data_IF_981935321162
#
_entry.id   IF_981935321162
#
_cell.length_a   1.000
_cell.length_b   1.000
_cell.length_c   1.000
_cell.angle_alpha   90.00
_cell.angle_beta   90.00
_cell.angle_gamma   90.00
#
_symmetry.space_group_name_H-M   'P 1'
#
loop_
_entity.id
_entity.type
_entity.pdbx_description
1 polymer ?
#
# COMPACT_ATOMS: atom_id res chain seq x y z
N UNK A 1 -33.50 0.44 -11.87
CA UNK A 1 -32.21 -0.03 -12.81
C UNK A 1 -31.65 1.39 -13.13
N UNK A 2 -30.34 1.83 -12.55
CA UNK A 2 -29.92 2.58 -13.46
C UNK A 2 -28.95 2.84 -14.44
N UNK A 3 -30.00 3.41 -15.48
CA UNK A 3 -28.70 3.68 -16.65
C UNK A 3 -27.45 4.00 -16.07
N UNK A 4 -26.48 3.21 -16.76
CA UNK A 4 -25.40 3.62 -16.52
C UNK A 4 -24.83 4.04 -17.69
N UNK A 5 -25.11 5.90 -18.32
CA UNK A 5 -24.88 6.36 -19.25
C UNK A 5 -23.59 6.31 -19.47
N UNK A 6 -23.48 5.71 -20.64
CA UNK A 6 -21.99 5.47 -21.35
C UNK A 6 -21.85 7.05 -21.83
N UNK A 7 -21.33 7.71 -20.84
CA UNK A 7 -20.44 8.62 -21.51
C UNK A 7 -19.24 8.45 -22.75
N UNK A 8 -20.11 9.04 -24.06
CA UNK A 8 -18.71 8.75 -24.01
C UNK A 8 -17.45 9.49 -24.21
N UNK A 9 -16.86 8.82 -23.49
CA UNK A 9 -15.40 9.40 -23.60
C UNK A 9 -14.87 10.04 -24.48
N UNK A 10 -14.20 10.89 -24.43
CA UNK A 10 -13.24 11.20 -25.34
C UNK A 10 -12.24 10.67 -25.72
N UNK A 11 -11.03 10.50 -26.40
CA UNK A 11 -9.94 9.30 -26.35
C UNK A 11 -8.76 10.38 -25.50
N UNK A 12 -9.31 12.00 -25.47
CA UNK A 12 -8.59 12.48 -24.20
C UNK A 12 -8.54 11.98 -22.48
N UNK A 13 -9.61 12.48 -22.30
CA UNK A 13 -10.32 11.64 -21.58
C UNK A 13 -9.12 10.10 -20.60
N UNK A 14 -9.55 8.99 -21.97
CA UNK A 14 -9.32 7.51 -21.78
C UNK A 14 -7.61 8.04 -21.82
N UNK A 15 -6.97 8.39 -22.41
CA UNK A 15 -5.43 8.94 -22.45
C UNK A 15 -5.21 9.64 -20.87
N UNK A 16 -6.00 10.51 -20.28
CA UNK A 16 -5.80 10.92 -18.85
C UNK A 16 -5.82 9.27 -17.95
N UNK A 17 -6.91 9.08 -18.21
CA UNK A 17 -7.17 7.71 -17.04
C UNK A 17 -5.57 6.62 -17.48
N UNK A 18 -5.79 6.56 -18.24
CA UNK A 18 -4.43 5.33 -18.83
C UNK A 18 -3.33 6.17 -18.31
N UNK A 19 -2.65 7.42 -18.07
CA UNK A 19 -2.08 8.01 -17.91
C UNK A 19 -2.12 7.81 -16.26
N UNK A 20 -3.06 8.13 -15.47
CA UNK A 20 -3.41 7.87 -14.03
C UNK A 20 -3.02 6.66 -13.66
N UNK A 21 -3.51 5.45 -14.11
CA UNK A 21 -3.22 4.33 -14.04
C UNK A 21 -2.26 3.63 -14.03
N UNK A 22 -1.34 4.15 -14.71
CA UNK A 22 0.21 4.11 -14.98
C UNK A 22 1.29 4.48 -13.72
N UNK A 23 0.67 5.20 -13.62
CA UNK A 23 1.42 6.95 -12.42
C UNK A 23 0.89 6.11 -10.97
N UNK A 24 -0.09 5.24 -10.88
CA UNK A 24 -0.58 4.74 -9.10
C UNK A 24 0.14 3.05 -9.12
N UNK A 25 0.43 2.66 -10.42
CA UNK A 25 0.92 1.13 -10.80
C UNK A 25 2.88 1.71 -10.38
N UNK A 26 2.86 2.60 -10.90
CA UNK A 26 4.24 3.01 -10.82
C UNK A 26 4.78 3.34 -9.30
N UNK A 27 3.94 3.86 -8.54
CA UNK A 27 3.79 4.58 -7.44
C UNK A 27 3.81 3.28 -5.98
N UNK A 28 3.07 2.37 -7.01
CA UNK A 28 2.84 1.23 -5.84
C UNK A 28 4.12 0.06 -5.98
N UNK A 29 4.67 0.14 -7.28
CA UNK A 29 6.17 -0.65 -7.16
C UNK A 29 6.99 0.28 -6.44
N UNK A 30 7.66 1.66 -6.47
CA UNK A 30 8.33 2.51 -5.64
C UNK A 30 8.18 2.44 -4.36
N UNK A 31 7.03 1.94 -3.50
CA UNK A 31 6.21 1.90 -2.13
C UNK A 31 7.09 0.54 -2.00
N UNK A 32 7.06 -0.24 -2.71
CA UNK A 32 7.63 -1.88 -2.43
C UNK A 32 8.60 -1.99 -2.56
N UNK A 33 9.61 -1.14 -3.52
CA UNK A 33 11.05 -1.16 -3.35
C UNK A 33 11.76 -0.61 -2.39
N UNK A 34 10.87 0.35 -1.78
CA UNK A 34 11.52 1.52 -0.70
C UNK A 34 11.40 0.71 0.46
N UNK A 35 10.02 -0.60 0.76
CA UNK A 35 10.59 -0.96 1.74
C UNK A 35 11.28 -1.52 1.73
N UNK A 36 11.92 -2.67 0.99
CA UNK A 36 13.12 -3.24 0.79
C UNK A 36 14.13 -3.00 0.73
N UNK A 37 14.63 -1.46 0.63
CA UNK A 37 15.63 -0.91 0.93
C UNK A 37 15.87 -0.20 2.44
N UNK A 38 14.27 -0.36 2.42
CA UNK A 38 14.66 0.24 4.32
C UNK A 38 14.92 -1.03 5.16
N UNK A 39 14.56 -2.13 4.68
CA UNK A 39 14.43 -3.96 4.96
C UNK A 39 16.27 -3.47 5.34
N UNK A 40 16.88 -3.57 4.44
CA UNK A 40 18.29 -3.48 4.10
C UNK A 40 18.86 -2.51 4.75
N UNK A 41 18.78 -1.39 4.72
CA UNK A 41 19.42 -0.46 5.09
C UNK A 41 19.30 -0.88 6.89
N UNK A 42 18.48 -1.26 7.55
CA UNK A 42 18.14 -1.68 8.88
C UNK A 42 18.60 -2.97 8.87
N UNK A 43 19.14 -3.76 8.15
CA UNK A 43 20.13 -5.12 8.29
C UNK A 43 21.93 -4.21 8.05
N UNK A 44 21.96 -3.39 7.49
CA UNK A 44 23.49 -2.49 7.53
C UNK A 44 23.89 -1.96 9.07
N UNK A 45 22.38 -1.23 9.61
CA UNK A 45 23.09 -0.76 10.80
C UNK A 45 22.97 -1.91 11.81
N UNK A 46 22.33 -2.95 12.07
CA UNK A 46 22.96 -3.93 12.58
C UNK A 46 24.17 -4.70 12.91
N UNK A 47 24.27 -4.86 11.27
CA UNK A 47 26.08 -5.24 10.79
C UNK A 47 26.93 -4.41 11.91
N UNK A 48 27.01 -2.91 11.08
CA UNK A 48 27.36 -1.76 12.25
C UNK A 48 27.50 -1.85 13.22
N UNK A 49 26.41 -1.99 14.39
CA UNK A 49 25.81 -1.93 15.39
C UNK A 49 27.51 -3.32 16.46
N UNK A 50 27.24 -3.97 15.48
CA UNK A 50 28.22 -5.75 15.66
C UNK A 50 30.02 -5.26 15.80
N UNK A 51 29.89 -4.52 14.35
CA UNK A 51 31.43 -4.18 13.67
C UNK A 51 31.76 -3.08 14.30
N UNK A 52 31.48 -1.93 15.11
CA UNK A 52 31.72 -0.97 15.12
C UNK A 52 33.29 -0.56 15.08
N UNK A 53 33.84 -1.30 15.27
CA UNK A 53 36.00 -0.95 15.70
C UNK A 53 36.31 -2.22 14.35
N UNK A 54 35.46 -2.31 13.71
CA UNK A 54 36.43 -3.20 12.10
C UNK A 54 35.86 -1.87 11.16
N UNK A 55 37.11 -2.33 10.03
CA UNK A 55 37.43 -1.29 9.05
C UNK A 55 35.59 -1.29 8.11
N UNK A 56 35.02 -2.67 8.41
CA UNK A 56 33.53 -3.12 7.61
C UNK A 56 32.49 -1.61 8.30
N UNK A 57 32.69 -1.74 9.31
CA UNK A 57 32.04 -0.83 10.47
C UNK A 57 31.74 0.79 9.48
N UNK A 58 33.12 0.78 9.33
CA UNK A 58 33.63 2.14 9.13
C UNK A 58 33.21 2.28 7.59
N UNK A 59 33.21 1.49 6.56
CA UNK A 59 32.52 0.91 4.98
C UNK A 59 31.16 1.07 5.39
N UNK A 60 30.64 0.93 6.13
CA UNK A 60 29.37 0.91 6.22
C UNK A 60 28.75 2.19 6.60
N UNK A 61 29.28 3.07 7.54
CA UNK A 61 28.94 4.40 7.83
C UNK A 61 29.35 5.17 7.05
N UNK A 62 30.00 4.93 6.25
CA UNK A 62 30.41 6.19 5.04
C UNK A 62 29.30 5.54 3.77
N UNK A 63 28.89 4.71 3.73
CA UNK A 63 27.79 4.28 2.67
C UNK A 63 26.92 4.55 3.15
N UNK A 64 26.30 4.52 4.93
CA UNK A 64 24.93 5.17 4.72
C UNK A 64 25.12 6.83 4.86
N UNK A 65 26.06 7.37 4.84
CA UNK A 65 26.46 9.19 4.87
C UNK A 65 25.56 9.41 3.36
N UNK A 66 26.41 8.52 2.30
CA UNK A 66 26.12 8.92 1.10
C UNK A 66 24.82 8.68 0.97
N UNK A 67 24.33 7.46 1.49
CA UNK A 67 22.88 7.04 0.51
C UNK A 67 21.70 7.50 1.31
N UNK A 68 22.00 8.05 2.68
CA UNK A 68 20.84 9.06 3.60
C UNK A 68 20.55 10.10 2.08
N UNK A 69 19.47 10.11 2.13
CA UNK A 69 19.26 11.99 1.02
C UNK A 69 18.76 12.63 2.45
N UNK A 70 18.29 13.95 2.02
CA UNK A 70 17.55 14.45 2.67
C UNK A 70 16.04 13.69 2.45
N UNK A 71 15.66 12.69 3.12
CA UNK A 71 14.82 11.95 3.09
C UNK A 71 13.31 11.99 4.08
N UNK A 72 12.36 12.23 4.26
CA UNK A 72 11.60 13.43 2.63
C UNK A 72 11.66 14.51 3.24
N UNK A 73 12.21 15.47 2.48
CA UNK A 73 11.64 16.95 2.44
C UNK A 73 9.71 16.35 2.66
N UNK A 74 9.62 16.60 3.69
CA UNK A 74 8.18 16.52 3.56
C UNK A 74 7.60 17.47 2.70
N UNK A 75 6.75 17.29 1.83
CA UNK A 75 6.04 18.15 0.92
C UNK A 75 5.22 18.60 1.94
N UNK A 76 5.77 19.97 2.25
CA UNK A 76 4.66 20.20 3.48
C UNK A 76 3.73 21.63 2.63
N UNK A 77 2.91 20.53 2.19
CA UNK A 77 1.76 21.37 1.28
C UNK A 77 0.91 22.45 2.65
N UNK A 78 1.45 23.39 2.91
CA UNK A 78 0.93 24.44 3.34
C UNK A 78 0.07 24.85 2.30
N UNK A 79 -1.36 24.27 3.44
CA UNK A 79 -2.81 24.95 2.91
C UNK A 79 -2.99 26.17 3.30
N UNK A 80 -2.71 27.22 2.24
CA UNK A 80 -2.52 28.59 2.53
C UNK A 80 -4.59 28.52 1.94
N UNK A 81 -4.96 27.90 2.89
CA UNK A 81 -6.89 28.39 3.13
C UNK A 81 -6.40 30.49 2.48
N UNK A 82 -7.86 30.65 2.30
CA UNK A 82 -8.12 32.12 1.88
C UNK A 82 -8.00 33.15 2.94
N UNK A 83 -8.49 32.56 4.55
CA UNK A 83 -8.11 33.00 5.71
C UNK A 83 -7.52 31.52 6.80
N UNK A 84 -6.10 32.22 7.76
CA UNK A 84 -5.59 31.44 8.37
C UNK A 84 -6.78 30.27 9.62
N UNK A 85 -7.97 30.28 9.41
CA UNK A 85 -9.50 30.01 10.27
C UNK A 85 -9.18 28.52 9.74
N UNK A 86 -9.13 27.75 11.18
CA UNK A 86 -9.54 26.60 10.95
C UNK A 86 -10.51 26.28 10.32
N UNK A 87 -10.99 25.12 9.09
CA UNK A 87 -12.07 24.79 8.78
C UNK A 87 -13.13 24.34 9.75
N UNK A 88 -14.02 24.52 10.23
CA UNK A 88 -14.94 24.08 11.17
C UNK A 88 -15.35 22.92 10.81
N UNK A 89 -14.79 21.77 11.05
CA UNK A 89 -15.71 20.63 10.94
C UNK A 89 -17.26 20.47 11.64
N UNK A 90 -18.27 20.39 11.25
CA UNK A 90 -19.77 20.73 11.83
C UNK A 90 -20.06 19.08 12.43
N UNK A 91 -18.94 18.99 13.50
CA UNK A 91 -19.72 17.83 13.77
C UNK A 91 -20.59 17.80 14.96
N UNK A 92 -20.87 19.02 15.43
CA UNK A 92 -21.77 19.03 16.71
C UNK A 92 -23.40 18.13 16.88
N UNK A 93 -23.23 17.55 16.27
CA UNK A 93 -24.64 17.05 16.25
C UNK A 93 -24.88 15.32 15.78
N UNK A 94 -24.01 14.76 15.28
CA UNK A 94 -23.99 13.55 14.52
C UNK A 94 -23.69 12.32 15.28
N UNK A 95 -22.75 12.33 16.94
CA UNK A 95 -21.98 11.62 18.00
C UNK A 95 -22.64 11.42 18.76
N UNK A 96 -23.60 11.91 19.29
CA UNK A 96 -24.07 12.29 20.46
C UNK A 96 -24.95 11.16 21.18
N UNK A 97 -24.79 9.96 20.34
CA UNK A 97 -25.03 8.86 20.46
C UNK A 97 -24.45 7.44 19.74
N UNK A 98 -23.58 6.67 21.11
CA UNK A 98 -22.91 5.87 20.52
C UNK A 98 -23.67 4.39 19.90
N UNK A 99 -23.10 4.21 18.63
CA UNK A 99 -23.90 3.62 18.05
C UNK A 99 -23.67 2.00 19.02
N UNK A 100 -24.57 1.37 18.76
CA UNK A 100 -24.67 0.28 19.54
C UNK A 100 -23.99 -0.81 18.77
N UNK A 101 -22.97 -1.34 18.61
CA UNK A 101 -22.26 -2.79 17.99
C UNK A 101 -23.43 -3.80 18.49
N UNK A 102 -24.24 -3.56 17.85
CA UNK A 102 -25.42 -5.65 17.86
C UNK A 102 -24.24 -6.28 17.87
N UNK A 103 -23.62 -7.36 18.74
CA UNK A 103 -23.03 -8.32 18.74
C UNK A 103 -24.55 -9.40 18.23
N UNK A 104 -24.39 -9.44 17.46
CA UNK A 104 -25.50 -10.28 16.56
C UNK A 104 -24.81 -12.05 17.29
N UNK A 105 -25.50 -12.92 18.15
CA UNK A 105 -25.42 -14.17 18.94
C UNK A 105 -24.80 -14.91 17.43
N UNK A 106 -23.54 -15.65 17.59
CA UNK A 106 -23.22 -16.55 16.43
C UNK A 106 -23.30 -16.52 15.12
N UNK A 107 -22.12 -15.63 15.16
CA UNK A 107 -21.83 -16.04 13.46
C UNK A 107 -21.12 -17.68 13.38
N UNK A 108 -21.97 -18.07 12.69
CA UNK A 108 -20.76 -19.41 12.46
C UNK A 108 -18.86 -19.04 12.09
N UNK A 109 -18.15 -19.77 13.01
CA UNK A 109 -17.11 -19.68 12.98
C UNK A 109 -16.68 -20.21 11.53
N UNK A 110 -15.74 -19.13 10.62
CA UNK A 110 -15.45 -19.67 8.96
C UNK A 110 -14.07 -20.90 9.12
N UNK A 111 -14.14 -21.66 9.01
CA UNK A 111 -13.41 -22.52 9.54
C UNK A 111 -12.15 -22.37 8.68
N UNK A 112 -10.88 -22.11 9.14
CA UNK A 112 -9.44 -21.73 8.17
C UNK A 112 -9.28 -23.36 8.23
N UNK A 113 -9.23 -23.47 6.89
CA UNK A 113 -9.06 -24.96 6.36
C UNK A 113 -6.97 -25.07 6.21
N UNK A 114 -6.80 -25.81 7.31
CA UNK A 114 -5.27 -25.77 7.40
C UNK A 114 -5.02 -27.13 6.29
N UNK A 115 -4.45 -27.43 5.75
CA UNK A 115 -3.36 -27.91 4.79
C UNK A 115 -4.15 -28.07 3.01
N UNK A 116 -3.10 -27.30 2.28
CA UNK A 116 -1.82 -27.67 1.01
C UNK A 116 -2.93 -28.74 0.38
N UNK A 117 -2.47 -28.53 -0.96
CA UNK A 117 -2.44 -29.55 -2.18
C UNK A 117 -3.59 -28.97 -2.98
N UNK A 118 -3.25 -29.15 -4.11
CA UNK A 118 -4.52 -29.66 -5.47
C UNK A 118 -5.31 -28.68 -6.27
N UNK A 119 -4.69 -27.64 -6.95
CA UNK A 119 -4.81 -26.78 -8.09
C UNK A 119 -4.13 -27.88 -9.40
N UNK A 120 -4.18 -28.59 -9.69
CA UNK A 120 -3.69 -29.59 -10.82
C UNK A 120 -4.70 -29.49 -11.84
N UNK A 121 -3.79 -28.89 -13.16
CA UNK A 121 -4.19 -28.40 -14.43
C UNK A 121 -4.67 -30.12 -14.70
N UNK A 122 -5.91 -30.14 -15.69
CA UNK A 122 -6.12 -30.76 -16.58
C UNK A 122 -6.98 -30.55 -17.34
N UNK A 123 -6.93 -30.22 -18.71
CA UNK A 123 -5.90 -31.40 -19.39
C UNK A 123 -7.05 -32.42 -19.53
N UNK A 124 -7.87 -32.32 -21.22
CA UNK A 124 -8.67 -32.82 -22.14
C UNK A 124 -7.74 -33.87 -22.57
N UNK A 125 -8.09 -35.36 -21.76
CA UNK A 125 -7.88 -36.74 -22.42
C UNK A 125 -9.05 -37.49 -22.41
N UNK A 126 -9.82 -37.60 -23.62
CA UNK A 126 -10.59 -38.38 -24.31
C UNK A 126 -10.22 -39.50 -24.23
N UNK A 127 -10.63 -40.89 -24.32
CA UNK A 127 -11.12 -41.93 -24.69
C UNK A 127 -11.52 -43.28 -23.80
N UNK A 128 -12.75 -43.76 -23.95
CA UNK A 128 -13.26 -44.65 -24.96
C UNK A 128 -12.71 -45.70 -24.42
N UNK A 129 -14.60 -46.56 -23.93
CA UNK A 129 -14.72 -48.21 -23.97
C UNK A 129 -13.48 -49.34 -24.50
N UNK A 130 -13.11 -50.81 -24.03
CA UNK A 130 -13.74 -51.17 -23.55
C UNK A 130 -13.12 -52.02 -22.45
#
# INVERSE_FOLDING_TARGET
RQQMESQNLSVEDVTVMKLMEEIVEIDSEIKLKQKWINTRIKLLHQIQTQNKTEPKGQLINEFLSKIQPEYPQKLSVEYKGPASEPIPLSMKNVYDKPVALGMKEKHEVIPLAENEEGLGLSGDGKQMEN
#
